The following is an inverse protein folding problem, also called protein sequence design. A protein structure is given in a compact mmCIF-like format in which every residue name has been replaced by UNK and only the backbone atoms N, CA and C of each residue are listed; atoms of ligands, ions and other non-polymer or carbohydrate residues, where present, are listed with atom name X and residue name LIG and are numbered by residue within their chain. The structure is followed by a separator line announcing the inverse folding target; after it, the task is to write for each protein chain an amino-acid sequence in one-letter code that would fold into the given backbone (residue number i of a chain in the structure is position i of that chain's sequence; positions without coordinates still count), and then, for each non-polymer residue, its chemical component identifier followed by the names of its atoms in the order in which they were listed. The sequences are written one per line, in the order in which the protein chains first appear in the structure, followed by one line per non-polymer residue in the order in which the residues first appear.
data_IF_223531608564
#
_entry.id   IF_223531608564
#
_cell.length_a   1.000
_cell.length_b   1.000
_cell.length_c   1.000
_cell.angle_alpha   90.00
_cell.angle_beta   90.00
_cell.angle_gamma   90.00
#
_symmetry.space_group_name_H-M   'P 1'
#
loop_
_entity.id
_entity.type
_entity.pdbx_description
1 polymer ?
#
# COMPACT_ATOMS: atom_id res chain seq x y z
N UNK A 1 10.83 -27.11 -108.95
CA UNK A 1 10.95 -25.70 -107.80
C UNK A 1 10.55 -26.02 -106.76
N UNK A 2 10.84 -26.47 -105.65
CA UNK A 2 10.31 -27.45 -104.67
C UNK A 2 10.13 -26.00 -103.75
N UNK A 3 8.86 -26.41 -103.28
CA UNK A 3 8.44 -25.11 -101.77
C UNK A 3 8.94 -26.07 -100.60
N UNK A 4 9.27 -25.30 -99.95
CA UNK A 4 9.03 -25.89 -98.64
C UNK A 4 8.31 -25.04 -97.31
N UNK A 5 7.08 -25.91 -96.99
CA UNK A 5 5.94 -25.30 -96.06
C UNK A 5 6.34 -25.58 -94.58
N UNK A 6 6.64 -24.22 -93.46
CA UNK A 6 7.39 -24.15 -92.66
C UNK A 6 5.97 -24.21 -91.48
N UNK A 7 6.01 -25.27 -90.26
CA UNK A 7 4.76 -25.33 -89.90
C UNK A 7 5.08 -24.71 -88.60
N UNK A 8 4.41 -23.00 -88.19
CA UNK A 8 4.71 -22.39 -87.30
C UNK A 8 4.29 -22.92 -86.12
N UNK A 9 4.54 -23.37 -84.98
CA UNK A 9 4.00 -23.72 -83.45
C UNK A 9 4.00 -22.76 -82.69
N UNK A 10 3.14 -22.39 -82.35
CA UNK A 10 2.55 -21.15 -81.74
C UNK A 10 2.51 -21.71 -79.84
N UNK A 11 3.01 -21.29 -79.26
CA UNK A 11 3.24 -21.95 -77.72
C UNK A 11 2.63 -21.03 -76.94
N UNK A 12 1.81 -21.28 -76.42
CA UNK A 12 0.69 -20.45 -75.29
C UNK A 12 1.20 -20.76 -73.84
N UNK A 13 2.19 -19.57 -73.84
CA UNK A 13 2.80 -19.35 -72.20
C UNK A 13 1.57 -18.82 -71.14
N UNK A 14 1.09 -19.72 -70.66
CA UNK A 14 -0.03 -19.57 -69.34
C UNK A 14 0.90 -19.28 -68.31
N UNK A 15 0.93 -17.52 -68.06
CA UNK A 15 1.18 -17.06 -67.27
C UNK A 15 0.50 -16.94 -65.83
N UNK A 16 0.65 -17.71 -64.73
CA UNK A 16 -0.23 -17.71 -63.95
C UNK A 16 0.59 -16.91 -63.11
N UNK A 17 -0.48 -15.87 -62.41
CA UNK A 17 -0.51 -14.83 -61.56
C UNK A 17 -0.52 -15.61 -59.78
N UNK A 18 0.65 -15.46 -59.22
CA UNK A 18 0.39 -15.74 -57.68
C UNK A 18 -0.36 -14.93 -57.15
N UNK A 19 -1.46 -14.50 -56.80
CA UNK A 19 -1.39 -12.92 -55.65
C UNK A 19 -1.21 -13.82 -54.54
N UNK A 20 -0.59 -13.58 -54.21
CA UNK A 20 0.29 -13.05 -52.59
C UNK A 20 -0.88 -12.49 -51.77
N UNK A 21 -1.88 -13.43 -51.34
CA UNK A 21 -2.78 -13.09 -50.36
C UNK A 21 -2.29 -12.65 -48.94
N UNK A 22 -2.01 -11.48 -48.86
CA UNK A 22 -1.34 -10.83 -47.50
C UNK A 22 -2.61 -10.78 -46.53
N UNK A 23 -2.53 -11.63 -45.73
CA UNK A 23 -3.39 -11.63 -44.64
C UNK A 23 -2.78 -10.44 -43.82
N UNK A 24 -3.79 -9.47 -43.78
CA UNK A 24 -3.34 -8.15 -42.78
C UNK A 24 -4.25 -9.01 -42.02
N UNK A 25 -3.75 -9.43 -40.63
CA UNK A 25 -3.80 -9.28 -39.39
C UNK A 25 -4.58 -7.94 -38.52
N UNK A 26 -5.87 -8.08 -38.97
CA UNK A 26 -6.13 -7.17 -38.17
C UNK A 26 -5.81 -7.95 -36.53
N UNK A 27 -5.11 -6.95 -36.45
CA UNK A 27 -4.78 -6.77 -34.57
C UNK A 27 -6.26 -6.16 -34.19
N UNK A 28 -7.55 -6.77 -33.94
CA UNK A 28 -8.27 -6.31 -33.42
C UNK A 28 -7.86 -5.73 -31.74
N UNK A 29 -8.10 -4.18 -31.58
CA UNK A 29 -7.47 -3.24 -31.01
C UNK A 29 -8.50 -4.50 -29.53
N UNK A 30 -7.15 -4.22 -28.76
CA UNK A 30 -7.45 -4.61 -27.11
C UNK A 30 -8.57 -4.18 -26.79
N UNK A 31 -9.84 -4.52 -26.52
CA UNK A 31 -11.12 -3.95 -26.36
C UNK A 31 -10.30 -3.67 -25.00
N UNK A 32 -10.45 -2.58 -24.56
CA UNK A 32 -10.00 -2.30 -23.30
C UNK A 32 -11.10 -2.63 -22.26
N UNK A 33 -11.09 -3.50 -21.01
CA UNK A 33 -12.19 -3.92 -20.34
C UNK A 33 -12.43 -2.46 -19.59
N UNK A 34 -13.55 -2.63 -19.27
CA UNK A 34 -14.00 -1.34 -18.61
C UNK A 34 -14.01 -1.93 -17.28
N UNK A 35 -13.30 -0.59 -16.39
CA UNK A 35 -12.78 -0.92 -14.76
C UNK A 35 -14.08 -1.38 -14.34
N UNK A 36 -13.95 -2.83 -13.69
CA UNK A 36 -15.58 -3.03 -12.51
C UNK A 36 -15.22 -3.21 -11.15
N UNK A 37 -14.01 -3.52 -11.34
CA UNK A 37 -13.85 -3.75 -9.34
C UNK A 37 -12.51 -3.77 -9.44
N UNK A 38 -11.90 -4.84 -8.55
CA UNK A 38 -10.50 -4.79 -7.62
C UNK A 38 -10.47 -6.02 -7.67
N UNK A 39 -9.05 -6.80 -7.38
CA UNK A 39 -8.41 -8.43 -7.98
C UNK A 39 -7.29 -8.44 -7.11
N UNK A 40 -6.49 -9.66 -6.82
CA UNK A 40 -5.38 -9.91 -6.41
C UNK A 40 -4.93 -10.15 -7.45
N UNK A 41 -3.62 -9.72 -7.88
CA UNK A 41 -2.60 -10.32 -8.96
C UNK A 41 -1.10 -11.00 -8.23
N UNK A 42 -0.54 -11.89 -8.72
CA UNK A 42 0.59 -12.60 -8.06
C UNK A 42 1.87 -11.72 -9.23
N UNK A 43 2.57 -11.78 -7.71
CA UNK A 43 3.97 -10.79 -8.25
C UNK A 43 5.13 -11.69 -7.77
N UNK A 44 6.29 -12.15 -8.63
CA UNK A 44 7.13 -12.78 -7.92
C UNK A 44 8.36 -11.99 -7.13
N UNK A 45 8.38 -10.94 -6.91
CA UNK A 45 8.33 -10.11 -6.11
C UNK A 45 8.09 -9.74 -4.96
N UNK A 46 6.99 -9.36 -4.77
CA UNK A 46 6.15 -8.10 -4.05
C UNK A 46 5.06 -9.77 -3.58
N UNK A 47 4.89 -10.30 -4.00
CA UNK A 47 3.85 -11.92 -3.23
C UNK A 47 2.12 -11.14 -3.78
N UNK A 48 1.49 -11.25 -3.39
CA UNK A 48 0.00 -10.90 -3.74
C UNK A 48 -0.02 -9.48 -3.48
N UNK A 49 -0.45 -8.18 -4.63
CA UNK A 49 -0.77 -7.09 -4.89
C UNK A 49 -2.69 -6.71 -5.30
N UNK A 50 -2.97 -5.80 -5.02
CA UNK A 50 -3.98 -5.44 -5.27
C UNK A 50 -4.43 -4.95 -7.00
N UNK A 51 -4.86 -5.29 -7.77
CA UNK A 51 -4.73 -4.18 -9.12
C UNK A 51 -6.40 -4.62 -9.40
N UNK A 52 -6.59 -3.57 -10.59
CA UNK A 52 -8.01 -3.40 -10.55
C UNK A 52 -8.24 -4.62 -11.70
N UNK A 53 -9.41 -4.62 -11.92
CA UNK A 53 -9.83 -6.32 -13.02
C UNK A 53 -8.90 -5.91 -14.39
N UNK A 54 -8.13 -4.59 -14.80
CA UNK A 54 -7.33 -4.99 -15.70
C UNK A 54 -5.95 -5.36 -15.86
N UNK A 55 -5.52 -5.57 -14.12
CA UNK A 55 -4.32 -5.45 -13.70
C UNK A 55 -3.46 -4.82 -13.40
N UNK A 56 -3.92 -3.25 -13.47
CA UNK A 56 -3.64 -1.70 -13.31
C UNK A 56 -3.35 -2.29 -12.00
N UNK A 57 -2.05 -2.44 -11.17
CA UNK A 57 -1.43 -2.02 -9.55
C UNK A 57 -2.12 -0.88 -9.03
N UNK A 58 -2.56 -0.87 -7.62
CA UNK A 58 -2.96 0.26 -7.07
C UNK A 58 -2.51 0.19 -6.00
N UNK A 59 -2.02 1.66 -5.66
CA UNK A 59 -1.30 2.38 -4.94
C UNK A 59 -1.65 3.07 -3.27
N UNK A 60 -0.98 2.62 -2.04
CA UNK A 60 -1.19 3.86 -1.04
C UNK A 60 -0.34 4.57 -0.78
N UNK A 61 -0.77 5.84 -0.19
CA UNK A 61 0.55 6.86 0.34
C UNK A 61 -0.08 6.72 1.71
N UNK A 62 1.57 7.13 2.28
CA UNK A 62 1.41 7.66 3.77
C UNK A 62 1.84 8.78 4.06
N UNK A 63 1.04 10.09 3.32
CA UNK A 63 0.74 10.89 3.68
C UNK A 63 -0.61 11.37 3.99
N UNK A 64 -1.53 10.08 3.73
CA UNK A 64 -2.81 9.64 4.13
C UNK A 64 -3.40 9.44 5.09
N UNK A 65 -2.58 9.44 5.82
CA UNK A 65 -2.38 8.94 7.30
C UNK A 65 -4.47 9.23 8.15
N UNK A 66 -5.03 10.28 7.50
CA UNK A 66 -6.18 9.98 8.67
C UNK A 66 -7.32 10.13 7.46
N UNK A 67 -7.25 9.12 6.63
CA UNK A 67 -8.19 8.95 5.87
C UNK A 67 -8.84 9.77 4.84
N UNK A 68 -8.13 10.93 4.92
CA UNK A 68 -8.26 11.72 3.77
C UNK A 68 -7.21 11.43 2.40
N UNK A 69 -7.42 12.08 1.19
CA UNK A 69 -6.08 11.68 0.43
C UNK A 69 -5.93 13.29 0.03
N UNK A 70 -4.31 13.46 0.38
CA UNK A 70 -3.58 14.82 0.67
C UNK A 70 -2.87 14.71 -1.26
N UNK A 71 -3.02 13.89 -2.00
CA UNK A 71 -2.41 14.01 -2.99
C UNK A 71 -3.30 14.68 -4.08
N UNK A 72 -2.92 16.05 -4.67
CA UNK A 72 -3.77 17.12 -5.65
C UNK A 72 -3.03 17.86 -6.26
N UNK A 73 -3.47 18.41 -7.09
CA UNK A 73 -3.17 18.90 -8.11
C UNK A 73 -1.72 18.37 -8.79
N UNK A 74 -0.56 18.74 -9.25
CA UNK A 74 0.62 17.75 -9.81
C UNK A 74 0.36 16.77 -9.24
N UNK A 75 0.57 16.15 -7.99
CA UNK A 75 0.08 15.00 -7.29
C UNK A 75 -0.34 13.71 -8.38
N UNK A 76 -2.14 14.35 -8.31
CA UNK A 76 -2.72 13.60 -8.68
C UNK A 76 -2.88 13.40 -10.38
N UNK A 77 -1.97 14.29 -11.13
CA UNK A 77 -1.85 13.96 -12.37
C UNK A 77 -0.69 12.76 -12.75
N UNK A 78 0.08 12.36 -11.42
CA UNK A 78 1.39 11.40 -11.16
C UNK A 78 0.71 9.92 -10.80
N UNK A 79 0.12 10.68 -10.08
CA UNK A 79 -0.90 9.38 -9.09
C UNK A 79 -2.77 9.64 -9.20
N UNK A 80 -3.14 9.17 -10.37
CA UNK A 80 -4.51 9.85 -10.32
C UNK A 80 -5.58 8.21 -9.21
N UNK A 81 -6.30 8.90 -8.98
CA UNK A 81 -7.17 8.36 -8.04
C UNK A 81 -7.95 7.55 -8.41
N UNK A 82 -7.97 6.28 -7.58
CA UNK A 82 -8.97 4.58 -7.81
C UNK A 82 -9.97 5.23 -7.73
N UNK A 83 -11.40 5.80 -8.41
CA UNK A 83 -12.82 5.31 -7.99
C UNK A 83 -13.71 3.80 -8.74
N UNK A 84 -14.23 3.38 -7.88
CA UNK A 84 -14.90 2.28 -8.30
C UNK A 84 -16.41 2.65 -7.79
N UNK A 85 -18.08 3.28 -8.41
CA UNK A 85 -18.90 2.78 -7.52
C UNK A 85 -19.45 1.24 -7.22
N UNK A 86 -19.42 0.92 -5.81
CA UNK A 86 -19.53 -0.59 -5.72
C UNK A 86 -18.70 -1.35 -6.46
N UNK A 87 -17.11 -1.76 -6.21
CA UNK A 87 -16.39 -2.61 -7.18
C UNK A 87 -16.63 -3.79 -6.68
N UNK A 88 -16.67 -4.75 -8.42
CA UNK A 88 -16.57 -6.15 -8.44
C UNK A 88 -15.47 -6.66 -7.46
N UNK A 89 -15.80 -7.07 -6.07
CA UNK A 89 -14.13 -7.97 -5.28
C UNK A 89 -14.21 -8.95 -5.69
N UNK A 90 -12.90 -9.20 -6.14
CA UNK A 90 -11.96 -10.71 -6.47
C UNK A 90 -11.40 -11.51 -5.30
N UNK A 91 -11.60 -12.59 -5.56
CA UNK A 91 -11.11 -14.43 -4.45
C UNK A 91 -10.09 -13.32 -4.08
N UNK A 92 -10.42 -13.68 -2.46
CA UNK A 92 -8.82 -13.78 -1.10
C UNK A 92 -9.09 -11.95 -0.81
N UNK A 93 -10.35 -11.11 -1.55
CA UNK A 93 -10.38 -10.07 -0.75
C UNK A 93 -11.89 -9.42 0.02
N UNK A 94 -11.68 -9.29 1.07
CA UNK A 94 -13.12 -8.84 1.72
C UNK A 94 -13.74 -7.58 1.33
N UNK A 95 -14.98 -7.51 0.96
CA UNK A 95 -15.82 -5.80 0.78
C UNK A 95 -15.64 -5.05 1.70
N UNK A 96 -15.72 -5.41 2.97
CA UNK A 96 -15.72 -4.76 4.09
C UNK A 96 -14.42 -3.78 3.73
N UNK A 97 -13.66 -4.52 3.60
CA UNK A 97 -12.05 -3.56 3.93
C UNK A 97 -12.16 -2.41 2.07
N UNK A 98 -12.96 -2.75 1.70
CA UNK A 98 -13.61 -1.02 0.72
C UNK A 98 -14.68 -0.15 0.92
N UNK A 99 -14.07 1.12 0.91
CA UNK A 99 -15.08 2.11 1.46
C UNK A 99 -14.88 3.08 -0.16
N UNK A 100 -15.06 4.41 0.28
CA UNK A 100 -15.45 5.62 -0.60
C UNK A 100 -15.03 6.62 0.54
N UNK A 101 -14.40 7.95 -0.32
CA UNK A 101 -13.90 9.04 0.45
C UNK A 101 -14.72 10.01 -0.45
N UNK A 102 -14.56 11.07 -0.45
CA UNK A 102 -15.10 12.40 -1.27
C UNK A 102 -14.07 13.47 -0.70
N UNK A 103 -13.43 13.85 -1.97
CA UNK A 103 -11.74 14.47 -1.69
C UNK A 103 -11.97 16.19 -2.08
N UNK A 104 -11.69 17.09 -1.69
CA UNK A 104 -12.05 18.32 -1.42
C UNK A 104 -12.08 19.01 -2.98
N UNK A 105 -11.37 18.70 -3.60
CA UNK A 105 -12.64 18.57 -5.26
C UNK A 105 -13.92 18.13 -4.94
N UNK A 106 -14.53 17.61 -4.80
CA UNK A 106 -15.62 17.21 -4.35
C UNK A 106 -16.03 15.33 -5.72
N UNK A 107 -14.77 15.09 -6.05
CA UNK A 107 -14.47 13.70 -6.35
C UNK A 107 -14.51 12.48 -5.47
N UNK A 108 -14.83 11.51 -5.95
CA UNK A 108 -15.10 10.24 -5.06
C UNK A 108 -13.49 9.42 -5.26
N UNK A 109 -13.26 8.98 -4.04
CA UNK A 109 -12.13 7.76 -4.36
C UNK A 109 -12.10 6.76 -3.43
N UNK A 110 -12.11 5.55 -4.14
CA UNK A 110 -12.08 4.14 -3.25
C UNK A 110 -11.01 4.17 -2.45
N UNK A 111 -11.19 3.53 -1.18
CA UNK A 111 -10.65 3.33 -0.09
C UNK A 111 -10.56 1.65 -0.07
N UNK A 112 -8.99 1.07 0.48
CA UNK A 112 -8.45 0.09 1.13
C UNK A 112 -7.88 0.07 2.38
N UNK A 113 -9.33 -0.37 3.62
CA UNK A 113 -9.00 -0.29 5.04
C UNK A 113 -8.48 0.94 5.01
N UNK A 114 -9.32 2.35 4.79
CA UNK A 114 -9.30 3.31 4.98
C UNK A 114 -8.15 3.84 4.19
N UNK A 115 -7.38 3.16 3.44
CA UNK A 115 -6.55 4.11 2.61
C UNK A 115 -7.11 4.40 1.39
N UNK A 116 -6.82 6.09 0.91
CA UNK A 116 -7.11 5.74 -0.63
C UNK A 116 -6.37 5.26 -1.50
N UNK A 117 -7.13 4.98 -2.25
CA UNK A 117 -6.38 4.28 -3.64
C UNK A 117 -6.08 4.95 -4.73
N UNK A 118 -4.65 4.64 -5.56
CA UNK A 118 -4.29 5.24 -6.49
C UNK A 118 -3.52 4.48 -7.78
N UNK A 119 -3.10 4.75 -8.70
CA UNK A 119 -2.53 4.38 -9.90
C UNK A 119 -1.45 4.89 -9.76
N UNK A 120 -0.22 4.90 -10.49
CA UNK A 120 0.72 5.43 -11.17
C UNK A 120 0.62 5.35 -12.42
N UNK A 121 0.85 6.59 -12.82
CA UNK A 121 0.69 6.89 -14.36
C UNK A 121 1.85 6.36 -14.64
N UNK A 122 3.35 5.83 -14.79
CA UNK A 122 4.20 5.20 -15.53
C UNK A 122 4.26 3.66 -15.19
N UNK A 123 3.26 3.07 -14.55
CA UNK A 123 2.53 2.08 -15.35
C UNK A 123 1.58 1.82 -16.32
N UNK A 124 2.81 1.59 -17.04
CA UNK A 124 1.90 0.95 -18.44
C UNK A 124 0.99 0.15 -18.92
N UNK A 125 1.56 -1.17 -18.73
CA UNK A 125 1.62 -2.65 -18.11
C UNK A 125 0.55 -2.84 -17.72
N UNK A 126 -0.25 -4.15 -17.73
CA UNK A 126 -0.72 -4.89 -16.57
C UNK A 126 0.45 -5.54 -15.15
N UNK A 127 0.06 -5.23 -14.15
CA UNK A 127 0.90 -5.90 -13.17
C UNK A 127 2.41 -5.10 -13.04
N UNK A 128 2.44 -3.92 -14.26
CA UNK A 128 3.40 -3.14 -13.64
C UNK A 128 3.22 -2.22 -12.41
N UNK A 129 4.84 -2.46 -11.27
CA UNK A 129 4.72 -1.87 -10.07
C UNK A 129 5.93 -1.11 -9.60
N UNK A 130 5.97 0.00 -10.72
CA UNK A 130 7.15 1.17 -11.26
C UNK A 130 6.35 2.14 -9.76
N UNK A 131 5.83 2.60 -9.38
CA UNK A 131 5.39 2.83 -8.00
C UNK A 131 5.94 2.50 -6.70
N UNK A 132 6.12 1.33 -6.43
CA UNK A 132 6.35 1.09 -5.02
C UNK A 132 7.22 1.58 -4.83
N UNK A 133 7.54 2.01 -3.75
CA UNK A 133 8.93 2.92 -3.05
C UNK A 133 9.38 3.96 -3.43
N UNK A 134 8.48 4.54 -4.37
CA UNK A 134 8.83 6.06 -5.07
C UNK A 134 8.76 7.27 -3.56
N UNK A 135 9.31 8.10 -3.67
CA UNK A 135 9.48 8.95 -2.73
C UNK A 135 9.57 8.52 -1.84
N UNK A 136 9.83 7.22 -1.34
CA UNK A 136 9.39 6.64 0.38
C UNK A 136 8.41 6.78 0.83
N UNK A 137 7.59 6.97 -0.09
CA UNK A 137 6.03 7.54 0.78
C UNK A 137 4.86 6.55 -0.12
N UNK A 138 5.43 6.04 -1.29
CA UNK A 138 4.03 5.27 -1.89
C UNK A 138 4.46 3.75 -1.84
N UNK A 139 3.44 2.85 -1.62
CA UNK A 139 3.56 1.53 -1.69
C UNK A 139 2.11 0.57 -2.62
N UNK A 140 2.62 0.01 -2.91
CA UNK A 140 1.61 -1.14 -3.74
C UNK A 140 0.96 -1.98 -2.61
N UNK A 141 -0.66 -1.20 -3.29
CA UNK A 141 -1.71 -1.87 -2.28
C UNK A 141 -1.60 -3.83 -1.85
N UNK A 142 -1.84 -4.00 -0.63
CA UNK A 142 -1.45 -5.51 -0.73
C UNK A 142 -2.36 -6.27 0.86
N UNK A 143 -3.17 -7.47 0.52
CA UNK A 143 -3.70 -8.17 1.57
C UNK A 143 -3.28 -8.04 2.46
N UNK A 144 -2.21 -8.56 2.87
CA UNK A 144 -1.40 -8.94 3.91
C UNK A 144 -0.25 -8.20 4.34
N UNK A 145 -0.08 -6.89 4.19
CA UNK A 145 0.31 -5.64 4.67
C UNK A 145 0.13 -6.47 6.28
N UNK A 146 1.13 -6.26 7.50
CA UNK A 146 1.11 -6.46 9.22
C UNK A 146 0.93 -5.01 9.53
N UNK A 147 1.40 -4.22 8.95
CA UNK A 147 1.96 -3.05 9.11
C UNK A 147 1.70 -1.70 8.27
N UNK A 148 1.29 -0.41 8.23
CA UNK A 148 1.61 0.97 7.36
C UNK A 148 3.01 2.04 7.73
N UNK A 149 3.27 2.39 7.36
CA UNK A 149 3.82 3.98 6.90
C UNK A 149 3.08 5.01 7.02
N UNK A 150 2.75 6.08 8.05
CA UNK A 150 2.01 6.92 8.09
C UNK A 150 3.02 8.19 7.84
N UNK A 151 3.09 9.37 7.33
CA UNK A 151 3.73 10.30 7.62
C UNK A 151 3.06 11.78 7.48
N UNK A 152 2.97 12.40 8.65
CA UNK A 152 2.01 13.66 9.04
C UNK A 152 2.82 14.38 10.35
N UNK A 153 2.51 15.68 10.30
CA UNK A 153 2.63 16.51 11.85
C UNK A 153 1.86 15.40 12.91
N UNK A 154 2.56 15.06 14.18
CA UNK A 154 2.30 14.62 14.56
C UNK A 154 1.49 15.03 16.03
N UNK A 155 0.30 15.46 16.54
CA UNK A 155 -0.40 15.90 17.39
C UNK A 155 -0.75 15.29 18.64
N UNK A 156 -0.34 15.77 19.46
CA UNK A 156 -0.18 15.33 21.20
C UNK A 156 -1.75 15.38 21.21
N UNK A 157 -2.23 14.63 23.32
CA UNK A 157 -3.22 14.65 23.85
C UNK A 157 -3.46 16.14 23.92
N UNK A 158 -3.00 16.75 24.10
CA UNK A 158 -3.20 18.25 24.49
C UNK A 158 -3.11 19.04 23.71
N UNK A 159 -3.27 19.30 22.34
CA UNK A 159 -3.85 19.57 21.08
C UNK A 159 -2.38 20.19 20.15
N UNK A 160 -1.19 20.05 20.98
CA UNK A 160 -0.02 20.37 20.29
C UNK A 160 0.81 19.40 19.50
N UNK A 161 1.82 20.51 18.73
CA UNK A 161 2.25 19.77 17.36
C UNK A 161 3.74 19.58 18.26
N UNK A 162 4.04 17.89 17.65
CA UNK A 162 5.27 17.20 18.33
C UNK A 162 6.25 16.73 17.21
N UNK A 163 7.03 16.58 17.52
CA UNK A 163 8.19 15.79 16.72
C UNK A 163 8.55 14.58 16.97
N UNK A 164 9.42 13.60 15.96
CA UNK A 164 9.31 12.29 16.00
C UNK A 164 10.31 11.88 17.34
N UNK A 165 10.20 12.98 18.49
CA UNK A 165 11.17 12.52 19.55
C UNK A 165 10.19 12.90 20.34
N UNK A 166 9.12 13.32 20.04
CA UNK A 166 8.18 13.63 21.57
C UNK A 166 8.23 14.94 21.85
N UNK A 167 8.82 16.13 21.50
CA UNK A 167 9.64 17.46 21.69
C UNK A 167 8.26 18.08 20.85
N UNK A 168 7.98 19.38 21.59
CA UNK A 168 6.97 20.25 21.11
C UNK A 168 7.67 20.68 19.80
N UNK A 169 7.45 20.72 18.35
CA UNK A 169 7.93 21.43 17.02
C UNK A 169 6.89 20.97 16.15
N UNK A 170 7.04 21.41 14.94
CA UNK A 170 6.32 21.50 13.71
C UNK A 170 7.16 20.92 12.80
N UNK A 171 7.38 19.90 12.36
CA UNK A 171 7.63 19.10 11.34
C UNK A 171 6.56 17.18 11.12
N UNK A 172 6.46 16.76 9.67
CA UNK A 172 5.91 15.71 9.48
C UNK A 172 6.77 14.90 10.07
N UNK A 173 6.42 13.19 10.49
CA UNK A 173 7.05 12.44 10.85
C UNK A 173 6.59 11.24 10.41
N UNK A 174 7.54 10.23 9.97
CA UNK A 174 6.99 8.87 9.48
C UNK A 174 7.41 8.20 10.54
N UNK A 175 5.68 7.65 10.83
CA UNK A 175 5.93 6.88 11.64
C UNK A 175 4.95 5.00 11.37
N UNK A 176 5.44 4.38 12.43
CA UNK A 176 4.11 3.18 11.93
C UNK A 176 3.22 3.10 12.61
N UNK A 177 2.04 2.34 11.56
CA UNK A 177 0.70 2.38 12.46
C UNK A 177 0.54 0.37 11.69
N UNK A 178 -0.48 0.36 12.32
CA UNK A 178 -0.89 -1.46 11.76
C UNK A 178 -1.84 -0.86 10.27
N UNK A 179 -2.44 -1.83 9.86
CA UNK A 179 -2.92 -1.84 8.55
C UNK A 179 -4.21 -0.85 8.26
N UNK A 180 -4.71 -0.49 9.40
CA UNK A 180 -5.80 0.73 9.18
C UNK A 180 -5.44 1.65 9.56
N UNK A 181 -4.03 1.91 9.97
CA UNK A 181 -3.75 3.20 10.19
C UNK A 181 -3.38 3.60 11.05
N UNK A 182 -3.92 2.70 11.95
CA UNK A 182 -4.20 3.20 13.81
C UNK A 182 -2.45 3.21 14.28
N UNK A 183 -1.78 4.26 15.14
CA UNK A 183 -0.48 4.67 15.25
C UNK A 183 0.18 3.69 16.39
N UNK A 184 1.15 3.16 16.23
CA UNK A 184 2.20 1.68 17.02
C UNK A 184 3.12 2.84 17.96
N UNK A 185 3.14 2.50 19.22
CA UNK A 185 3.88 3.26 20.17
C UNK A 185 4.76 2.43 20.14
N UNK A 186 6.22 2.71 21.14
CA UNK A 186 7.20 1.87 21.91
C UNK A 186 7.10 2.54 23.36
N UNK A 187 7.34 1.50 24.33
CA UNK A 187 7.16 2.02 25.86
C UNK A 187 9.12 2.06 26.15
N UNK A 188 9.40 3.51 26.31
CA UNK A 188 10.68 3.17 26.13
C UNK A 188 11.31 2.45 27.57
N UNK A 189 10.70 2.18 28.59
CA UNK A 189 11.51 1.53 29.71
C UNK A 189 11.30 -0.09 29.07
N UNK A 190 10.77 -0.48 27.94
CA UNK A 190 10.67 -2.06 27.55
C UNK A 190 12.21 -2.34 27.51
N UNK A 191 12.51 -3.52 27.60
CA UNK A 191 14.15 -4.22 27.08
C UNK A 191 13.68 -4.92 25.99
N UNK A 192 15.01 -5.80 25.29
CA UNK A 192 14.68 -6.43 24.21
C UNK A 192 14.18 -7.24 23.69
N UNK A 193 12.92 -7.59 23.07
CA UNK A 193 11.67 -8.17 23.39
C UNK A 193 11.23 -8.46 24.38
N UNK A 194 11.06 -7.63 25.41
CA UNK A 194 10.06 -7.73 26.60
C UNK A 194 9.12 -6.82 27.09
N UNK A 195 8.37 -6.89 27.11
CA UNK A 195 7.15 -6.25 27.93
C UNK A 195 7.20 -5.73 29.29
N UNK A 196 7.73 -4.80 29.62
CA UNK A 196 7.44 -4.09 31.33
C UNK A 196 5.91 -3.42 31.59
N UNK A 197 5.17 -2.99 30.53
CA UNK A 197 4.50 -2.00 30.87
C UNK A 197 3.08 -2.93 31.24
N UNK A 198 2.52 -3.65 30.47
CA UNK A 198 1.25 -4.62 30.39
C UNK A 198 1.69 -5.59 31.88
N UNK A 199 0.51 -5.62 32.47
CA UNK A 199 0.20 -6.19 33.91
C UNK A 199 -0.40 -7.79 33.67
N UNK A 200 -1.68 -7.92 32.74
CA UNK A 200 -2.38 -8.75 32.39
C UNK A 200 -3.57 -8.39 32.89
N UNK A 201 -3.92 -6.58 33.46
CA UNK A 201 -5.24 -6.37 34.51
C UNK A 201 -5.74 -5.49 33.22
N UNK A 202 -6.96 -5.89 32.84
CA UNK A 202 -7.64 -4.89 31.42
C UNK A 202 -7.48 -3.70 31.68
N UNK A 203 -8.05 -3.17 33.16
CA UNK A 203 -8.35 -1.75 33.19
C UNK A 203 -6.91 -0.87 33.18
N UNK A 204 -5.93 -2.03 33.54
CA UNK A 204 -4.66 -0.97 33.35
C UNK A 204 -4.07 -1.05 32.16
N UNK A 205 -4.31 -2.23 31.45
CA UNK A 205 -3.48 -2.38 30.05
C UNK A 205 -4.47 -1.53 28.95
N UNK A 206 -5.82 -1.56 29.01
CA UNK A 206 -6.81 -0.33 28.27
C UNK A 206 -6.35 0.64 27.86
N UNK A 207 -5.10 0.93 28.70
CA UNK A 207 -4.69 2.38 28.55
C UNK A 207 -3.92 2.27 27.64
N UNK A 208 -2.79 1.03 27.64
CA UNK A 208 -1.72 1.23 26.23
C UNK A 208 -1.87 -0.72 25.50
N UNK A 209 -3.46 -1.05 25.37
CA UNK A 209 -2.91 -2.34 24.50
C UNK A 209 -2.17 -2.61 23.87
N UNK A 210 -1.85 -3.65 23.60
CA UNK A 210 -0.87 -4.19 22.69
C UNK A 210 -1.61 -4.85 21.54
N UNK A 211 -0.69 -4.19 20.71
CA UNK A 211 -0.93 -4.65 19.14
C UNK A 211 -0.63 -6.07 18.99
N UNK A 212 -1.76 -6.95 18.91
CA UNK A 212 -1.74 -8.56 18.78
C UNK A 212 -1.88 -8.81 17.31
N UNK A 213 -0.68 -9.24 16.90
CA UNK A 213 -0.95 -10.06 15.49
C UNK A 213 -0.34 -11.59 16.26
N UNK A 214 -0.77 -12.60 15.04
CA UNK A 214 -0.41 -13.67 15.18
C UNK A 214 0.87 -13.91 14.52
N UNK A 215 1.68 -13.02 13.20
CA UNK A 215 2.56 -13.62 13.09
C UNK A 215 2.68 -12.56 11.96
N UNK A 216 3.98 -12.11 11.77
CA UNK A 216 4.69 -10.74 10.75
C UNK A 216 4.84 -11.94 9.01
N UNK A 217 3.56 -11.21 8.47
CA UNK A 217 3.45 -11.11 7.31
C UNK A 217 4.31 -10.62 5.86
N UNK A 218 3.77 -8.98 5.39
CA UNK A 218 4.09 -8.15 4.83
C UNK A 218 4.70 -6.82 5.18
N UNK A 219 5.57 -6.01 5.25
CA UNK A 219 5.71 -4.84 5.58
C UNK A 219 6.01 -3.87 3.84
N UNK A 220 5.64 -2.73 4.25
CA UNK A 220 6.23 -1.49 3.40
C UNK A 220 7.32 -1.57 2.55
N UNK A 221 7.94 -1.92 1.55
CA UNK A 221 8.82 -1.83 1.04
C UNK A 221 10.45 -0.47 1.64
N UNK A 222 10.13 0.36 2.28
CA UNK A 222 10.50 0.87 3.43
C UNK A 222 10.99 0.63 4.28
N UNK A 223 10.52 -0.66 4.92
CA UNK A 223 10.66 -1.29 6.18
C UNK A 223 11.43 -2.75 5.96
N UNK A 224 12.41 -3.13 6.72
CA UNK A 224 12.57 -4.49 6.74
C UNK A 224 11.88 -5.51 7.48
N UNK A 225 11.73 -6.56 6.96
CA UNK A 225 10.85 -7.43 7.64
C UNK A 225 11.30 -8.39 8.46
N UNK A 226 12.92 -8.68 8.75
CA UNK A 226 13.97 -8.78 9.57
C UNK A 226 13.75 -8.24 11.15
N UNK A 227 13.33 -7.15 10.86
CA UNK A 227 12.94 -6.04 11.99
C UNK A 227 11.76 -6.34 12.82
N UNK A 228 10.94 -6.77 12.44
CA UNK A 228 9.84 -7.57 13.09
C UNK A 228 9.95 -8.88 13.97
N UNK A 229 9.39 -8.96 14.88
CA UNK A 229 9.17 -10.79 15.65
C UNK A 229 7.71 -10.50 16.14
N UNK A 230 7.07 -11.39 16.85
CA UNK A 230 6.40 -11.20 17.77
C UNK A 230 6.95 -11.97 19.12
N UNK A 231 6.46 -11.86 20.23
CA UNK A 231 6.40 -12.15 21.66
C UNK A 231 4.80 -12.83 22.32
N UNK A 232 5.28 -13.14 23.45
CA UNK A 232 3.75 -13.54 24.38
C UNK A 232 3.81 -13.36 25.42
N UNK A 233 2.78 -12.44 25.38
CA UNK A 233 2.72 -11.41 26.70
C UNK A 233 1.40 -11.79 27.49
N UNK A 234 1.21 -11.99 28.30
CA UNK A 234 0.11 -12.89 29.38
C UNK A 234 -1.08 -13.81 28.30
N UNK A 235 -0.24 -14.88 27.75
CA UNK A 235 -0.98 -15.57 26.58
C UNK A 235 -1.87 -14.97 25.37
N UNK A 236 -1.13 -14.27 25.20
CA UNK A 236 -1.19 -13.11 23.91
C UNK A 236 -0.06 -12.99 22.69
N UNK A 237 -0.44 -13.11 21.80
CA UNK A 237 0.89 -12.37 20.82
C UNK A 237 1.03 -10.84 20.78
N UNK A 238 1.91 -10.25 20.85
CA UNK A 238 2.46 -8.98 20.97
C UNK A 238 3.07 -8.49 19.77
N UNK A 239 3.32 -7.54 18.85
CA UNK A 239 4.30 -7.08 17.61
C UNK A 239 5.23 -6.68 18.23
N UNK A 240 6.82 -6.74 18.01
CA UNK A 240 7.54 -6.26 18.14
C UNK A 240 8.56 -5.88 17.15
N UNK A 241 8.94 -4.22 16.85
CA UNK A 241 10.15 -3.79 15.81
C UNK A 241 11.14 -3.44 16.59
N UNK A 242 12.41 -3.84 16.11
CA UNK A 242 13.68 -3.71 16.10
C UNK A 242 14.20 -3.93 18.03
N UNK A 243 12.85 -4.70 18.11
CA UNK A 243 13.59 -5.28 19.89
C UNK A 243 12.28 -4.57 20.66
N UNK A 244 11.44 -3.57 20.24
CA UNK A 244 10.49 -2.84 20.95
C UNK A 244 9.07 -3.25 21.14
N UNK A 245 8.27 -4.15 21.88
CA UNK A 245 7.36 -4.05 21.87
C UNK A 245 6.36 -3.24 21.29
N UNK A 246 5.12 -3.32 20.71
CA UNK A 246 4.11 -2.09 19.98
C UNK A 246 3.17 -2.19 20.64
N UNK A 247 2.42 -0.92 21.02
CA UNK A 247 0.82 -0.33 21.55
C UNK A 247 0.36 0.55 20.88
N UNK A 248 -0.89 -0.03 21.06
CA UNK A 248 -1.72 1.37 20.63
C UNK A 248 -1.78 2.36 22.06
N UNK A 249 -2.45 3.22 21.74
CA UNK A 249 -3.01 4.36 22.84
C UNK A 249 -4.15 4.40 22.84
N UNK A 250 -4.93 4.00 24.06
CA UNK A 250 -6.28 4.07 24.42
C UNK A 250 -7.43 5.34 23.95
N UNK A 251 -5.91 6.04 24.27
CA UNK A 251 -7.09 7.44 23.90
C UNK A 251 -7.38 8.40 22.08
N UNK A 252 -6.20 7.33 21.69
CA UNK A 252 -6.77 7.43 20.11
C UNK A 252 -7.89 7.06 19.98
N UNK A 253 -8.57 6.55 20.69
CA UNK A 253 -10.15 5.69 20.46
C UNK A 253 -10.07 4.78 19.05
N UNK A 254 -9.07 4.53 18.30
CA UNK A 254 -8.98 3.71 16.80
C UNK A 254 -9.03 4.93 15.93
N UNK A 255 -8.93 5.83 16.31
CA UNK A 255 -8.99 7.05 14.73
C UNK A 255 -7.66 6.62 14.46
N UNK A 256 -8.01 6.48 12.79
CA UNK A 256 -6.98 6.42 12.29
C UNK A 256 -6.15 8.10 11.97
N UNK A 257 -4.60 7.95 12.07
CA UNK A 257 -3.61 8.90 11.89
C UNK A 257 -3.32 9.62 13.45
N UNK A 258 -4.22 9.57 13.98
CA UNK A 258 -4.58 10.18 15.47
C UNK A 258 -2.73 9.80 16.35
N UNK A 259 -2.47 10.63 17.05
CA UNK A 259 -0.82 10.32 17.94
C UNK A 259 -0.89 11.08 19.17
N UNK A 260 -2.10 11.07 20.12
CA UNK A 260 -1.96 11.55 20.81
C UNK A 260 -1.07 11.12 22.05
N UNK A 261 -0.47 9.72 21.65
CA UNK A 261 0.36 9.43 22.68
C UNK A 261 1.80 9.97 22.78
N UNK A 262 2.04 10.66 21.62
CA UNK A 262 3.58 11.10 21.91
C UNK A 262 3.53 12.10 22.95
N UNK A 263 2.51 13.31 24.00
CA UNK A 263 2.90 13.96 24.47
C UNK A 263 2.09 13.12 25.61
N UNK A 264 1.94 11.66 26.39
CA UNK A 264 1.87 11.33 26.84
C UNK A 264 2.73 10.96 28.00
N UNK A 265 2.42 10.67 29.55
CA UNK A 265 1.70 11.23 30.32
C UNK A 265 1.75 12.60 30.73
N UNK A 266 2.80 13.12 30.04
CA UNK A 266 3.35 14.90 30.52
C UNK A 266 4.03 15.12 28.57
N UNK A 267 3.97 16.43 28.53
CA UNK A 267 4.28 16.71 27.20
C UNK A 267 6.15 16.60 27.52
N UNK A 268 6.63 16.51 26.60
CA UNK A 268 8.45 16.33 26.44
C UNK A 268 8.97 14.87 27.61
N UNK A 269 8.22 14.29 28.49
CA UNK A 269 8.50 13.37 29.07
C UNK A 269 8.93 11.94 28.06
N UNK A 270 8.96 11.89 26.77
CA UNK A 270 8.94 10.96 25.75
C UNK A 270 9.46 9.67 26.20
N UNK A 271 8.15 9.25 27.49
CA UNK A 271 8.05 7.66 27.98
C UNK A 271 7.43 6.82 26.34
N UNK A 272 6.67 7.39 26.19
CA UNK A 272 5.80 6.48 24.90
C UNK A 272 6.33 7.35 23.53
N UNK A 273 6.52 6.66 22.23
CA UNK A 273 6.93 7.35 21.19
C UNK A 273 6.72 6.38 20.06
N UNK A 274 6.68 7.16 18.63
CA UNK A 274 6.49 6.22 17.56
C UNK A 274 7.76 5.77 17.50
N UNK A 275 6.88 4.80 16.64
CA UNK A 275 8.41 3.84 15.84
C UNK A 275 8.03 4.31 13.75
N UNK A 276 9.63 4.16 13.74
CA UNK A 276 10.01 4.61 12.27
C UNK A 276 11.24 4.14 11.97
N UNK A 277 11.92 4.71 10.52
CA UNK A 277 12.59 3.37 9.76
C UNK A 277 13.81 3.77 10.50
N UNK A 278 14.17 5.33 11.30
CA UNK A 278 15.42 5.45 12.36
C UNK A 278 15.22 4.97 13.76
N UNK A 279 14.66 4.51 14.00
CA UNK A 279 14.04 3.85 15.54
C UNK A 279 15.24 2.73 15.64
N UNK A 280 16.07 3.25 16.65
CA UNK A 280 17.33 2.47 17.69
C UNK A 280 16.81 1.46 18.00
N UNK A 281 17.33 0.18 16.95
CA UNK A 281 17.26 -1.04 17.73
C UNK A 281 17.77 -1.28 19.04
N UNK A 282 16.77 -2.22 20.01
CA UNK A 282 16.85 -2.84 21.20
C UNK A 282 18.03 -3.82 20.92
N UNK A 283 18.77 -3.84 21.68
CA UNK A 283 20.02 -5.27 21.96
C UNK A 283 19.97 -6.15 23.15
N UNK A 284 20.18 -7.16 22.98
CA UNK A 284 20.12 -8.23 23.56
C UNK A 284 20.97 -8.31 24.75
#
# INVERSE_FOLDING_TARGET
MKTKMYLALTGSIALTLLVASCKKNHDNPTKSTVVTGVQLSTNGTFGSVITDNNGRSLYLFSDDAANVSTCTGGCAVVWPAFYKENPSIGTGLAAADFGVITNTDGSKQTTYKGWPLYYYSKDVAANDLNGDGVGKSWFVAKPDYTVMVSYAQLIGNDGKQYTSKGIAGTENSQYITDVNGHTLYMFTKDTFKTNKFSTGVAAHDANWPIDAVTAVQNVPSILNKADFDVITVFGQTQLVYKGHPLYYFGQDNGVKGSTKGVSFPTPGAAIWQINNTNTVALIQ
#
